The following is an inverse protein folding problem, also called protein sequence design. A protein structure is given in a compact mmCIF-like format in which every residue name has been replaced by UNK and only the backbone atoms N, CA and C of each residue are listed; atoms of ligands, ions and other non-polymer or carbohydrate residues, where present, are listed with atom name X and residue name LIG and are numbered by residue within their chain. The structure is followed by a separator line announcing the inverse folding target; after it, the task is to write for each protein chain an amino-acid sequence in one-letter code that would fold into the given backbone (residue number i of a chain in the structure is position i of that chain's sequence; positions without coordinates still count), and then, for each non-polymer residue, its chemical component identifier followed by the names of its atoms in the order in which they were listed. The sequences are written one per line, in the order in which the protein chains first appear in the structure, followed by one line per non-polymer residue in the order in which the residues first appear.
data_IF_943014077663
#
_entry.id   IF_943014077663
#
_cell.length_a   1.000
_cell.length_b   1.000
_cell.length_c   1.000
_cell.angle_alpha   90.00
_cell.angle_beta   90.00
_cell.angle_gamma   90.00
#
_symmetry.space_group_name_H-M   'P 1'
#
loop_
_entity.id
_entity.type
_entity.pdbx_description
1 polymer ?
#
# COMPACT_ATOMS: atom_id res chain seq x y z
N UNK A 1 5.81 -8.33 -53.78
CA UNK A 1 5.79 -9.89 -54.45
C UNK A 1 5.23 -9.83 -53.21
N UNK A 2 4.39 -11.49 -53.06
CA UNK A 2 3.53 -11.46 -54.07
C UNK A 2 1.84 -11.00 -53.82
N UNK A 3 0.76 -10.89 -54.58
CA UNK A 3 -0.34 -11.40 -55.52
C UNK A 3 -1.32 -12.28 -55.17
N UNK A 4 -2.04 -11.79 -54.87
CA UNK A 4 -3.70 -12.20 -55.20
C UNK A 4 -3.93 -13.50 -54.39
N UNK A 5 -5.93 -12.93 -53.23
CA UNK A 5 -6.73 -13.26 -53.86
C UNK A 5 -7.73 -12.61 -53.02
N UNK A 6 -8.81 -12.20 -53.92
CA UNK A 6 -9.97 -11.26 -53.26
C UNK A 6 -10.82 -12.27 -54.04
N UNK A 7 -11.54 -12.93 -53.04
CA UNK A 7 -13.17 -13.99 -53.70
C UNK A 7 -14.22 -13.05 -52.57
N UNK A 8 -15.26 -12.96 -53.26
CA UNK A 8 -16.53 -12.35 -52.65
C UNK A 8 -17.49 -13.13 -52.81
N UNK A 9 -18.06 -13.19 -51.11
CA UNK A 9 -18.97 -14.08 -50.61
C UNK A 9 -20.34 -13.33 -50.54
N UNK A 10 -21.12 -13.31 -51.29
CA UNK A 10 -22.93 -13.16 -51.63
C UNK A 10 -23.43 -12.78 -50.00
N UNK A 11 -24.04 -11.76 -49.91
CA UNK A 11 -25.35 -11.45 -49.12
C UNK A 11 -26.22 -12.65 -50.28
N UNK A 12 -27.11 -13.52 -50.20
CA UNK A 12 -28.36 -12.54 -49.51
C UNK A 12 -28.91 -13.59 -48.65
N UNK A 13 -29.90 -12.71 -48.22
CA UNK A 13 -31.89 -13.55 -47.21
C UNK A 13 -32.04 -13.35 -45.63
N UNK A 14 -32.25 -12.79 -45.12
CA UNK A 14 -33.42 -13.14 -44.37
C UNK A 14 -33.09 -12.17 -43.23
N UNK A 15 -33.64 -11.06 -43.37
CA UNK A 15 -34.22 -10.17 -41.55
C UNK A 15 -35.67 -11.47 -41.11
N UNK A 16 -35.16 -12.25 -40.25
CA UNK A 16 -36.05 -12.79 -39.38
C UNK A 16 -35.37 -11.46 -38.23
N UNK A 17 -36.03 -10.85 -37.96
CA UNK A 17 -36.93 -9.74 -36.97
C UNK A 17 -37.26 -11.19 -35.70
N UNK A 18 -36.22 -11.81 -35.12
CA UNK A 18 -36.43 -12.11 -34.35
C UNK A 18 -36.89 -11.29 -32.75
N UNK A 19 -38.06 -10.35 -32.28
CA UNK A 19 -38.06 -10.17 -31.50
C UNK A 19 -37.97 -10.93 -30.25
N UNK A 20 -37.45 -11.86 -29.96
CA UNK A 20 -36.43 -12.03 -28.74
C UNK A 20 -37.40 -10.70 -27.79
N UNK A 21 -38.29 -11.52 -26.69
CA UNK A 21 -38.94 -10.45 -25.92
C UNK A 21 -38.25 -9.78 -25.47
N UNK A 22 -38.31 -8.59 -25.11
CA UNK A 22 -37.36 -7.35 -24.74
C UNK A 22 -36.63 -8.16 -22.69
N UNK A 23 -37.83 -9.02 -22.36
CA UNK A 23 -37.08 -9.46 -21.39
C UNK A 23 -35.93 -10.51 -21.97
N UNK A 24 -35.72 -11.41 -22.85
CA UNK A 24 -34.68 -12.24 -22.91
C UNK A 24 -33.43 -11.43 -23.62
N UNK A 25 -33.39 -10.24 -24.63
CA UNK A 25 -32.48 -9.47 -24.71
C UNK A 25 -31.37 -9.11 -23.05
N UNK A 26 -32.86 -8.27 -21.98
CA UNK A 26 -32.29 -8.28 -20.86
C UNK A 26 -31.84 -8.71 -19.86
N UNK A 27 -31.91 -10.19 -20.41
CA UNK A 27 -31.15 -11.47 -19.89
C UNK A 27 -29.99 -11.42 -20.01
N UNK A 28 -30.02 -11.61 -21.63
CA UNK A 28 -28.86 -11.60 -22.28
C UNK A 28 -27.37 -10.40 -21.64
N UNK A 29 -27.96 -9.48 -21.67
CA UNK A 29 -27.31 -8.21 -21.22
C UNK A 29 -26.96 -8.71 -19.42
N UNK A 30 -27.62 -8.96 -18.80
CA UNK A 30 -27.64 -9.27 -17.63
C UNK A 30 -26.67 -10.60 -17.31
N UNK A 31 -26.21 -11.45 -18.15
CA UNK A 31 -25.42 -12.75 -18.05
C UNK A 31 -24.25 -12.23 -18.78
N UNK A 32 -24.43 -11.29 -19.43
CA UNK A 32 -23.01 -10.72 -20.49
C UNK A 32 -22.25 -9.83 -19.25
N UNK A 33 -22.95 -9.13 -18.78
CA UNK A 33 -22.64 -8.42 -17.61
C UNK A 33 -21.97 -9.21 -16.65
N UNK A 34 -22.81 -9.85 -15.71
CA UNK A 34 -21.89 -10.85 -14.89
C UNK A 34 -20.89 -11.84 -15.65
N UNK A 35 -20.78 -12.10 -16.48
CA UNK A 35 -19.70 -12.94 -17.00
C UNK A 35 -18.57 -11.75 -16.78
N UNK A 36 -18.90 -10.35 -17.58
CA UNK A 36 -17.53 -10.09 -17.76
C UNK A 36 -17.14 -9.56 -16.28
N UNK A 37 -18.67 -9.35 -15.50
CA UNK A 37 -17.78 -8.50 -13.72
C UNK A 37 -16.48 -10.16 -13.46
N UNK A 38 -17.47 -11.52 -13.24
CA UNK A 38 -16.72 -12.46 -13.09
C UNK A 38 -15.15 -12.70 -13.62
N UNK A 39 -15.09 -12.45 -14.89
CA UNK A 39 -13.87 -12.28 -15.52
C UNK A 39 -12.61 -11.34 -15.14
N UNK A 40 -13.53 -9.84 -14.91
CA UNK A 40 -12.59 -8.55 -14.22
C UNK A 40 -12.37 -9.07 -12.85
N UNK A 41 -12.82 -10.04 -12.19
CA UNK A 41 -12.56 -10.46 -10.57
C UNK A 41 -10.92 -11.28 -11.32
N UNK A 42 -11.29 -12.18 -11.92
CA UNK A 42 -10.49 -13.05 -12.56
C UNK A 42 -8.62 -12.70 -12.82
N UNK A 43 -9.38 -11.30 -13.65
CA UNK A 43 -8.41 -10.83 -14.13
C UNK A 43 -7.51 -9.78 -13.17
N UNK A 44 -8.39 -9.12 -12.28
CA UNK A 44 -7.93 -8.49 -10.71
C UNK A 44 -6.86 -9.52 -9.69
N UNK A 45 -7.83 -11.04 -9.79
CA UNK A 45 -6.66 -12.10 -8.87
C UNK A 45 -6.04 -12.14 -9.41
N UNK A 46 -5.64 -12.65 -10.70
CA UNK A 46 -4.28 -12.80 -11.38
C UNK A 46 -3.24 -11.68 -11.40
N UNK A 47 -3.40 -10.70 -11.48
CA UNK A 47 -2.48 -9.15 -11.62
C UNK A 47 -2.30 -8.96 -10.12
N UNK A 48 -3.22 -9.66 -9.10
CA UNK A 48 -2.39 -9.56 -7.72
C UNK A 48 -1.68 -10.66 -7.87
N UNK A 49 -1.53 -12.12 -7.90
CA UNK A 49 -0.90 -12.97 -8.02
C UNK A 49 0.50 -12.49 -8.42
N UNK A 50 0.31 -11.87 -9.97
CA UNK A 50 1.03 -11.68 -10.74
C UNK A 50 2.23 -10.48 -9.84
N UNK A 51 1.64 -9.43 -9.08
CA UNK A 51 2.10 -8.51 -8.36
C UNK A 51 2.83 -8.78 -7.01
N UNK A 52 2.39 -10.19 -6.50
CA UNK A 52 2.61 -10.95 -5.34
C UNK A 52 4.01 -11.49 -5.70
N UNK A 53 3.97 -12.10 -6.86
CA UNK A 53 5.21 -13.18 -7.60
C UNK A 53 6.41 -12.30 -7.99
N UNK A 54 6.18 -11.28 -8.73
CA UNK A 54 7.21 -10.18 -8.94
C UNK A 54 7.85 -9.43 -7.87
N UNK A 55 7.50 -9.07 -6.67
CA UNK A 55 7.72 -8.77 -5.24
C UNK A 55 8.61 -10.08 -4.81
N UNK A 56 8.16 -11.01 -4.70
CA UNK A 56 9.12 -12.30 -4.10
C UNK A 56 10.44 -12.26 -4.69
N UNK A 57 9.85 -12.10 -6.21
CA UNK A 57 11.21 -12.27 -7.47
C UNK A 57 12.21 -11.32 -7.13
N UNK A 58 11.35 -9.89 -7.03
CA UNK A 58 12.81 -8.55 -6.55
C UNK A 58 13.43 -8.79 -5.24
N UNK A 59 12.79 -9.62 -4.05
CA UNK A 59 12.74 -10.36 -2.70
C UNK A 59 14.40 -10.61 -2.67
N UNK A 60 13.79 -11.87 -3.69
CA UNK A 60 15.19 -13.32 -4.35
C UNK A 60 16.10 -12.67 -4.50
N UNK A 61 15.97 -11.29 -5.80
CA UNK A 61 17.16 -10.98 -6.73
C UNK A 61 18.15 -9.76 -5.53
N UNK A 62 17.16 -9.52 -4.60
CA UNK A 62 17.81 -8.32 -3.64
C UNK A 62 18.90 -9.64 -2.72
N UNK A 63 18.36 -10.89 -2.14
CA UNK A 63 19.47 -11.57 -1.67
C UNK A 63 20.33 -12.06 -2.77
N UNK A 64 20.12 -12.53 -3.86
CA UNK A 64 20.95 -13.37 -4.60
C UNK A 64 22.10 -11.93 -4.48
N UNK A 65 22.16 -10.95 -4.16
CA UNK A 65 23.12 -9.63 -5.08
C UNK A 65 23.80 -9.58 -3.67
N UNK A 66 23.05 -9.75 -2.53
CA UNK A 66 23.68 -9.53 -1.16
C UNK A 66 24.93 -10.45 -1.00
N UNK A 67 24.51 -12.05 -1.12
CA UNK A 67 25.20 -13.09 -1.45
C UNK A 67 26.32 -12.61 -2.61
N UNK A 68 26.16 -13.02 -3.38
CA UNK A 68 27.66 -12.25 -4.33
C UNK A 68 27.96 -11.19 -3.92
N UNK A 69 27.89 -9.75 -3.38
CA UNK A 69 28.36 -8.72 -2.75
C UNK A 69 28.94 -9.31 -1.37
N UNK A 70 29.04 -10.37 -0.65
CA UNK A 70 29.32 -11.24 0.67
C UNK A 70 30.90 -11.92 -0.32
N UNK A 71 30.40 -12.48 -1.12
CA UNK A 71 31.03 -13.76 -1.68
C UNK A 71 32.47 -12.98 -2.22
N UNK A 72 32.51 -11.64 -3.02
CA UNK A 72 33.25 -10.73 -3.90
C UNK A 72 34.26 -10.40 -2.39
N UNK A 73 33.70 -9.59 -1.21
CA UNK A 73 34.28 -9.33 -0.26
C UNK A 73 35.00 -10.47 0.43
N UNK A 74 34.63 -11.76 0.09
CA UNK A 74 35.66 -12.81 1.25
C UNK A 74 36.50 -12.90 0.01
N UNK A 75 36.34 -13.17 -1.39
CA UNK A 75 37.69 -12.95 -2.24
C UNK A 75 38.00 -11.80 -1.86
N UNK A 76 38.01 -10.79 -1.66
CA UNK A 76 39.46 -9.74 -1.49
C UNK A 76 39.94 -9.79 -0.48
N UNK A 77 39.37 -10.34 0.90
CA UNK A 77 40.10 -10.49 2.08
C UNK A 77 40.96 -11.45 1.78
N UNK A 78 40.83 -12.94 1.04
CA UNK A 78 41.59 -13.78 0.24
C UNK A 78 42.89 -13.53 -0.24
N UNK A 79 42.47 -12.49 -1.14
CA UNK A 79 44.00 -11.91 -2.54
C UNK A 79 44.54 -11.25 -1.30
N UNK A 80 44.07 -10.25 -0.17
CA UNK A 80 44.83 -9.37 0.64
C UNK A 80 45.82 -10.36 1.61
N UNK A 81 45.12 -11.75 1.82
CA UNK A 81 45.44 -12.51 3.03
C UNK A 81 46.93 -13.22 2.20
N UNK A 82 46.59 -13.80 0.82
CA UNK A 82 47.75 -14.07 -0.18
C UNK A 82 48.82 -13.19 -0.33
N UNK A 83 48.46 -11.86 -0.78
CA UNK A 83 49.61 -10.84 -0.93
C UNK A 83 50.72 -10.68 0.42
N UNK A 84 49.82 -10.52 1.39
CA UNK A 84 50.47 -10.84 3.07
C UNK A 84 51.41 -11.36 2.87
N UNK A 85 50.97 -13.09 2.69
CA UNK A 85 51.52 -13.97 2.81
C UNK A 85 52.52 -13.98 2.39
N UNK A 86 52.64 -13.74 1.21
CA UNK A 86 53.85 -13.60 -0.25
C UNK A 86 54.86 -12.89 0.51
N UNK A 87 54.22 -11.69 0.55
CA UNK A 87 55.73 -10.76 1.03
C UNK A 87 56.29 -10.76 2.64
N UNK A 88 55.77 -11.81 3.21
CA UNK A 88 56.34 -12.28 4.35
C UNK A 88 57.32 -13.62 3.84
N UNK A 89 56.29 -14.02 3.26
CA UNK A 89 57.60 -15.02 2.54
C UNK A 89 58.90 -14.94 1.89
N UNK A 90 58.62 -13.73 0.94
CA UNK A 90 59.42 -12.88 0.38
C UNK A 90 60.53 -12.78 1.19
N UNK A 91 60.44 -11.69 2.20
CA UNK A 91 61.03 -11.12 3.41
C UNK A 91 61.94 -11.88 4.29
N UNK A 92 61.35 -13.40 4.42
CA UNK A 92 62.35 -14.39 5.06
C UNK A 92 62.87 -14.75 4.27
N UNK A 93 62.80 -15.51 2.79
CA UNK A 93 63.30 -15.54 2.09
C UNK A 93 65.01 -14.38 1.82
N UNK A 94 64.74 -13.56 2.03
CA UNK A 94 65.78 -12.51 1.93
C UNK A 94 66.80 -12.46 3.09
N UNK A 95 66.22 -12.56 4.23
CA UNK A 95 66.96 -12.61 5.52
C UNK A 95 67.29 -13.85 5.69
N UNK A 96 66.86 -15.23 4.80
CA UNK A 96 67.69 -16.55 5.21
C UNK A 96 68.60 -16.62 4.28
N UNK A 97 68.48 -15.66 3.03
CA UNK A 97 69.86 -15.34 1.97
C UNK A 97 71.19 -14.93 2.54
N UNK A 98 70.68 -13.65 3.27
CA UNK A 98 71.45 -12.72 3.86
C UNK A 98 72.30 -12.98 5.11
N UNK A 99 71.82 -13.92 5.91
CA UNK A 99 72.46 -14.91 6.94
C UNK A 99 73.31 -15.94 6.39
N UNK A 100 72.81 -16.46 5.05
CA UNK A 100 73.24 -17.50 4.16
C UNK A 100 74.75 -16.87 3.97
N UNK A 101 75.00 -15.72 3.62
CA UNK A 101 75.69 -15.15 2.68
C UNK A 101 76.98 -14.88 4.05
N UNK A 102 76.44 -14.21 4.88
CA UNK A 102 77.19 -13.70 5.97
C UNK A 102 77.86 -14.55 6.89
N UNK A 103 77.07 -15.86 6.79
CA UNK A 103 77.82 -17.22 7.40
C UNK A 103 78.83 -17.96 6.36
N UNK A 104 78.72 -17.61 4.91
CA UNK A 104 79.81 -17.71 3.93
C UNK A 104 80.97 -17.21 4.09
N UNK A 105 80.72 -15.66 4.46
CA UNK A 105 81.70 -14.52 4.40
C UNK A 105 82.34 -14.54 5.76
N UNK A 106 81.74 -14.91 7.01
CA UNK A 106 82.47 -15.17 7.88
C UNK A 106 84.02 -16.71 7.98
N UNK A 107 83.00 -17.66 7.38
CA UNK A 107 83.88 -19.11 6.98
C UNK A 107 85.06 -18.38 6.10
N UNK A 108 84.86 -17.52 5.19
CA UNK A 108 85.94 -17.54 4.22
C UNK A 108 86.96 -16.12 5.19
N UNK A 109 86.70 -15.54 5.82
CA UNK A 109 87.42 -14.72 6.83
C UNK A 109 88.33 -15.48 7.68
N UNK A 110 87.89 -16.27 8.23
CA UNK A 110 88.04 -17.51 9.21
C UNK A 110 89.44 -18.32 8.12
N UNK A 111 88.93 -18.87 7.18
CA UNK A 111 90.19 -19.39 6.49
C UNK A 111 91.42 -18.34 5.74
N UNK A 112 91.30 -17.30 5.78
CA UNK A 112 92.31 -15.82 5.60
C UNK A 112 93.14 -16.09 6.54
N UNK A 113 92.10 -15.55 7.60
CA UNK A 113 93.12 -15.73 8.69
C UNK A 113 94.16 -17.10 9.19
N UNK A 114 93.63 -17.62 9.09
CA UNK A 114 94.37 -18.93 8.94
C UNK A 114 95.76 -18.75 8.26
N UNK A 115 95.58 -18.81 7.06
CA UNK A 115 97.13 -18.90 5.75
C UNK A 115 97.84 -17.38 5.93
N UNK A 116 97.02 -16.13 6.88
CA UNK A 116 97.82 -14.94 7.48
C UNK A 116 98.84 -15.96 8.09
N UNK A 117 98.50 -16.12 9.15
CA UNK A 117 99.17 -17.08 10.74
C UNK A 117 100.35 -18.35 10.25
N UNK A 118 99.55 -18.61 9.36
CA UNK A 118 100.83 -19.57 8.77
C UNK A 118 101.81 -18.84 7.91
N UNK A 119 101.55 -18.01 6.99
CA UNK A 119 102.95 -17.38 6.98
C UNK A 119 103.73 -16.24 7.66
N UNK A 120 102.70 -15.64 8.30
CA UNK A 120 103.66 -15.44 9.83
C UNK A 120 104.83 -16.29 10.66
N UNK A 121 104.29 -17.24 10.92
CA UNK A 121 104.84 -18.08 11.58
C UNK A 121 106.28 -18.24 10.42
N UNK A 122 106.16 -18.92 9.01
CA UNK A 122 107.21 -19.27 8.44
C UNK A 122 108.47 -17.69 8.51
N UNK A 123 107.49 -16.62 8.02
CA UNK A 123 108.82 -15.56 8.08
C UNK A 123 109.19 -15.31 9.84
N UNK A 124 108.45 -15.33 10.61
CA UNK A 124 109.60 -15.03 12.10
C UNK A 124 110.36 -16.79 11.53
N UNK A 125 110.47 -17.59 11.39
CA UNK A 125 111.21 -19.01 11.76
C UNK A 125 112.83 -17.94 10.74
N UNK A 126 112.35 -17.29 9.65
CA UNK A 126 113.37 -17.18 8.68
C UNK A 126 114.18 -16.17 9.60
N UNK A 127 114.13 -15.50 10.07
CA UNK A 127 114.83 -14.31 10.58
C UNK A 127 115.59 -14.25 11.57
N UNK A 128 115.68 -15.41 12.02
CA UNK A 128 115.82 -16.03 13.64
C UNK A 128 117.31 -16.40 12.82
N UNK A 129 117.25 -17.04 11.84
CA UNK A 129 118.59 -17.68 11.08
C UNK A 129 119.92 -17.15 10.55
N UNK A 130 119.08 -15.86 10.59
CA UNK A 130 120.36 -14.92 9.85
C UNK A 130 121.35 -13.63 10.18
N UNK A 131 120.91 -14.06 11.76
CA UNK A 131 121.22 -12.66 12.95
C UNK A 131 122.03 -13.16 13.05
N UNK A 132 122.71 -14.30 13.41
CA UNK A 132 123.53 -14.94 14.10
C UNK A 132 124.69 -15.23 13.84
N UNK A 133 125.56 -15.20 12.28
CA UNK A 133 126.49 -15.04 11.25
C UNK A 133 127.69 -14.23 10.99
N UNK A 134 126.88 -13.25 10.83
CA UNK A 134 127.74 -12.38 9.96
C UNK A 134 128.38 -10.75 10.97
N UNK A 135 128.38 -11.40 12.32
CA UNK A 135 129.18 -10.49 13.22
C UNK A 135 130.32 -11.12 13.95
N UNK A 136 131.48 -11.74 13.33
CA UNK A 136 132.55 -11.42 13.98
C UNK A 136 133.85 -11.92 12.65
N UNK A 137 134.54 -11.27 12.10
CA UNK A 137 135.58 -11.77 11.29
C UNK A 137 136.13 -10.71 10.24
N UNK A 138 136.55 -9.32 10.69
CA UNK A 138 137.95 -8.67 9.50
C UNK A 138 138.02 -7.41 9.91
N UNK A 139 139.23 -6.86 10.23
CA UNK A 139 140.38 -7.72 10.11
C UNK A 139 140.78 -5.96 11.38
N UNK A 140 141.59 -6.79 11.96
CA UNK A 140 142.88 -5.88 13.18
C UNK A 140 144.34 -5.76 12.12
N UNK A 141 144.51 -4.91 11.95
CA UNK A 141 146.22 -5.23 10.76
C UNK A 141 146.85 -3.35 9.97
N UNK A 142 145.94 -3.02 10.42
CA UNK A 142 146.66 -1.19 9.24
C UNK A 142 147.01 -0.08 10.89
N UNK A 143 146.50 -0.09 11.84
CA UNK A 143 146.59 0.76 13.01
C UNK A 143 147.40 1.16 13.07
N UNK A 144 148.28 1.68 12.70
CA UNK A 144 149.38 3.15 12.67
C UNK A 144 149.64 4.12 12.39
N UNK A 145 149.90 4.07 10.78
CA UNK A 145 149.87 5.26 10.23
C UNK A 145 148.34 5.92 9.57
N UNK A 146 147.10 4.87 9.31
CA UNK A 146 145.73 5.32 9.45
C UNK A 146 144.86 6.25 11.07
N UNK A 147 145.61 5.90 11.75
CA UNK A 147 145.02 6.31 12.84
C UNK A 147 144.71 7.93 13.06
N UNK A 148 145.78 8.86 12.40
CA UNK A 148 145.84 9.84 12.76
C UNK A 148 144.96 10.39 11.25
N UNK A 149 145.08 9.94 9.96
CA UNK A 149 144.24 10.23 8.98
C UNK A 149 142.85 9.89 9.16
N UNK A 150 142.46 8.73 9.64
CA UNK A 150 141.32 8.35 10.14
C UNK A 150 140.47 8.97 11.13
N UNK A 151 141.51 9.68 12.35
CA UNK A 151 140.56 10.41 13.12
C UNK A 151 140.36 11.82 12.75
N UNK A 152 141.23 12.63 11.59
CA UNK A 152 140.49 13.34 11.00
C UNK A 152 139.40 13.10 9.74
N UNK A 153 139.82 11.60 9.23
CA UNK A 153 138.26 11.71 8.49
C UNK A 153 137.21 10.88 8.96
N UNK A 154 136.97 10.53 10.21
CA UNK A 154 135.99 10.03 11.51
C UNK A 154 135.76 11.55 12.08
N UNK A 155 136.44 12.74 12.32
CA UNK A 155 135.97 13.74 12.75
C UNK A 155 134.86 14.63 11.74
N UNK A 156 135.67 14.23 10.24
CA UNK A 156 134.85 15.44 8.89
C UNK A 156 133.55 14.01 9.22
N UNK A 157 133.48 12.96 9.34
CA UNK A 157 132.28 12.04 8.99
C UNK A 157 131.64 12.05 9.69
N UNK A 158 132.31 12.25 11.35
CA UNK A 158 130.98 12.04 12.37
C UNK A 158 130.49 13.80 12.14
N UNK A 159 131.34 14.65 11.92
CA UNK A 159 130.40 16.11 11.44
C UNK A 159 129.24 15.97 9.82
N UNK A 160 129.72 15.66 9.16
CA UNK A 160 128.97 15.06 7.54
C UNK A 160 128.05 14.13 8.12
N UNK A 161 128.24 13.02 9.18
CA UNK A 161 126.62 11.82 9.36
C UNK A 161 125.85 12.99 10.48
N UNK A 162 126.51 13.81 11.12
CA UNK A 162 125.29 14.47 12.06
C UNK A 162 124.69 15.71 11.31
N UNK A 163 125.66 16.41 10.51
CA UNK A 163 124.78 17.45 9.57
C UNK A 163 123.81 16.66 8.44
N UNK A 164 123.88 15.20 7.85
CA UNK A 164 122.68 14.57 7.30
C UNK A 164 122.19 13.82 7.96
N UNK A 165 122.13 13.42 9.42
CA UNK A 165 121.34 12.74 9.98
C UNK A 165 120.20 13.63 10.49
N UNK A 166 120.75 14.89 11.36
CA UNK A 166 119.82 16.13 11.43
C UNK A 166 118.81 16.43 9.99
N UNK A 167 119.67 16.62 8.70
CA UNK A 167 119.03 17.16 7.71
C UNK A 167 118.09 16.09 7.23
N UNK A 168 118.28 14.98 7.45
CA UNK A 168 116.98 13.49 7.12
C UNK A 168 116.28 13.89 8.54
N UNK A 169 116.49 14.12 9.82
CA UNK A 169 115.62 14.13 10.58
C UNK A 169 114.45 15.60 10.35
N UNK A 170 115.07 16.69 10.03
CA UNK A 170 114.44 17.76 9.82
C UNK A 170 113.48 17.71 8.56
N UNK A 171 113.81 17.13 7.42
CA UNK A 171 112.77 16.50 6.29
C UNK A 171 111.79 15.54 6.61
N UNK A 172 112.27 14.41 7.35
CA UNK A 172 110.62 13.59 7.99
C UNK A 172 110.04 14.71 8.82
N UNK A 173 110.38 15.30 9.95
CA UNK A 173 109.74 15.86 10.72
C UNK A 173 109.07 16.95 10.09
N UNK A 174 109.58 17.65 8.67
CA UNK A 174 108.75 18.41 7.78
C UNK A 174 107.52 18.15 7.10
N UNK A 175 107.74 16.42 6.89
CA UNK A 175 106.90 15.65 6.28
C UNK A 175 106.21 15.45 6.76
N UNK A 176 106.46 14.96 8.09
CA UNK A 176 105.35 14.46 8.73
C UNK A 176 104.51 15.64 9.41
N UNK A 177 104.95 16.79 9.58
CA UNK A 177 103.84 18.00 9.78
C UNK A 177 103.14 18.80 8.45
N UNK A 178 103.62 18.16 7.47
CA UNK A 178 102.79 18.35 6.15
C UNK A 178 101.54 17.47 6.38
N UNK A 179 101.39 15.87 5.99
CA UNK A 179 100.76 14.87 6.27
C UNK A 179 99.71 14.88 7.71
N UNK A 180 100.27 15.37 8.75
CA UNK A 180 99.79 15.67 9.59
C UNK A 180 98.50 16.98 9.65
N UNK A 181 99.05 18.20 9.01
CA UNK A 181 98.23 19.74 8.84
C UNK A 181 97.16 18.74 7.46
N UNK A 182 97.72 18.20 6.31
CA UNK A 182 96.72 17.90 5.46
C UNK A 182 95.99 16.70 6.17
N UNK A 183 95.53 16.06 7.14
CA UNK A 183 94.91 15.39 7.39
C UNK A 183 94.24 16.11 8.32
N UNK A 184 94.42 16.81 9.15
CA UNK A 184 93.42 18.03 10.43
C UNK A 184 92.94 19.15 9.04
N UNK A 185 93.20 19.21 8.01
CA UNK A 185 92.43 20.16 6.96
C UNK A 185 91.14 19.38 6.63
N UNK A 186 91.88 18.18 5.59
CA UNK A 186 90.88 16.91 5.78
C UNK A 186 89.31 16.57 6.65
N UNK A 187 90.24 16.57 7.71
CA UNK A 187 89.39 16.22 8.92
C UNK A 187 88.13 17.45 9.25
N UNK A 188 89.35 18.72 9.14
CA UNK A 188 88.02 19.53 9.53
C UNK A 188 87.04 20.11 8.34
N UNK A 189 87.05 19.63 7.12
CA UNK A 189 86.47 19.90 5.62
C UNK A 189 85.50 18.56 6.13
N UNK A 190 85.80 17.41 6.15
CA UNK A 190 84.27 16.07 6.50
C UNK A 190 83.79 16.64 7.94
N UNK A 191 84.27 17.31 8.69
CA UNK A 191 83.55 17.86 9.87
C UNK A 191 82.29 18.81 9.61
N UNK A 192 82.69 19.72 9.15
CA UNK A 192 82.22 20.55 8.12
C UNK A 192 81.08 20.37 7.08
N UNK A 193 81.35 19.81 6.34
CA UNK A 193 80.43 19.09 5.35
C UNK A 193 79.35 18.13 6.27
N UNK A 194 79.30 17.15 7.12
CA UNK A 194 79.10 16.59 8.06
C UNK A 194 77.81 17.66 8.60
N UNK A 195 78.40 18.35 8.98
CA UNK A 195 77.48 19.54 9.67
C UNK A 195 76.44 20.57 8.97
N UNK A 196 76.96 20.52 7.88
CA UNK A 196 76.00 20.89 6.71
C UNK A 196 74.71 19.83 6.36
N UNK A 197 75.52 18.97 6.13
CA UNK A 197 74.30 17.37 6.09
C UNK A 197 73.04 17.64 7.39
N UNK A 198 73.67 17.77 8.57
CA UNK A 198 73.17 17.79 9.72
C UNK A 198 71.91 19.03 9.69
N UNK A 199 72.23 19.85 9.55
CA UNK A 199 71.91 21.50 9.52
C UNK A 199 70.65 21.38 8.40
N UNK A 200 70.75 20.39 6.85
CA UNK A 200 70.09 20.63 5.70
C UNK A 200 69.36 19.37 6.23
N UNK A 201 69.16 18.37 6.57
CA UNK A 201 68.21 17.26 7.18
C UNK A 201 67.27 17.89 8.41
N UNK A 202 68.32 18.92 9.17
CA UNK A 202 67.28 19.19 10.72
C UNK A 202 66.29 19.76 9.89
N UNK A 203 66.60 20.74 8.77
CA UNK A 203 65.91 21.83 8.36
C UNK A 203 64.78 21.84 7.47
N UNK A 204 64.93 20.25 6.55
CA UNK A 204 63.71 19.43 6.33
C UNK A 204 63.09 19.07 7.12
N UNK A 205 63.16 18.42 8.19
CA UNK A 205 62.97 17.45 9.53
C UNK A 205 61.81 18.63 9.85
N UNK A 206 62.30 19.65 10.54
CA UNK A 206 61.25 21.24 10.90
C UNK A 206 60.21 21.20 10.16
N UNK A 207 60.42 21.66 9.15
CA UNK A 207 59.36 21.88 7.60
C UNK A 207 58.25 20.55 7.61
N UNK A 208 58.93 19.65 8.00
CA UNK A 208 57.45 18.29 7.22
C UNK A 208 57.03 18.13 9.34
N UNK A 209 57.75 18.48 10.02
CA UNK A 209 57.31 18.65 11.78
C UNK A 209 55.88 19.93 11.17
N UNK A 210 55.96 20.72 10.84
CA UNK A 210 55.58 21.60 10.55
C UNK A 210 54.14 21.91 10.03
N UNK A 211 54.80 21.08 8.33
CA UNK A 211 53.02 20.67 7.86
C UNK A 211 52.72 20.00 8.03
N UNK A 212 53.14 18.86 9.07
CA UNK A 212 52.19 18.03 9.93
C UNK A 212 51.02 18.39 10.98
N UNK A 213 51.59 19.14 11.30
CA UNK A 213 50.88 19.80 12.67
C UNK A 213 49.82 20.83 12.03
N UNK A 214 49.97 21.25 11.07
CA UNK A 214 48.98 21.95 9.69
C UNK A 214 47.96 21.05 9.57
N UNK A 215 48.27 19.97 8.66
CA UNK A 215 47.29 18.98 8.59
C UNK A 215 46.79 18.18 9.61
N UNK A 216 47.48 18.12 10.59
CA UNK A 216 46.29 17.69 11.87
C UNK A 216 45.51 18.07 12.18
N UNK A 217 45.60 19.72 12.26
CA UNK A 217 44.51 20.74 12.67
C UNK A 217 43.41 20.71 11.55
N UNK A 218 43.87 20.65 10.17
CA UNK A 218 42.74 20.68 9.48
C UNK A 218 42.33 19.61 9.50
N UNK A 219 42.80 18.11 9.31
CA UNK A 219 42.00 17.04 9.35
C UNK A 219 41.23 17.17 10.81
N UNK A 220 41.39 17.55 12.35
CA UNK A 220 40.59 18.51 13.44
C UNK A 220 39.31 18.98 12.68
N UNK A 221 39.60 20.26 12.34
CA UNK A 221 38.62 20.68 11.80
C UNK A 221 37.30 20.27 10.66
N UNK A 222 38.18 19.42 10.28
CA UNK A 222 37.07 18.77 9.34
C UNK A 222 35.98 17.54 10.32
N UNK A 223 37.09 17.16 10.92
CA UNK A 223 36.49 15.74 11.65
C UNK A 223 35.13 16.84 12.92
N UNK A 224 35.48 17.78 13.32
CA UNK A 224 34.09 18.43 14.08
C UNK A 224 33.14 19.01 12.92
N UNK A 225 33.45 19.55 11.76
CA UNK A 225 32.45 19.96 10.34
C UNK A 225 31.97 18.42 10.40
N UNK A 226 32.38 17.19 10.18
CA UNK A 226 31.59 16.17 10.34
C UNK A 226 30.47 15.98 11.40
N UNK A 227 31.06 16.15 12.86
CA UNK A 227 30.45 15.58 13.37
C UNK A 227 29.16 16.42 13.90
N UNK A 228 29.35 18.43 12.96
CA UNK A 228 28.28 19.27 12.86
C UNK A 228 26.98 18.52 12.12
N UNK A 229 27.58 17.99 10.78
CA UNK A 229 27.21 17.53 10.02
C UNK A 229 26.13 16.35 10.46
N UNK A 230 26.82 15.61 10.86
CA UNK A 230 25.86 14.61 11.76
C UNK A 230 24.90 14.99 12.98
N UNK A 231 25.24 15.68 13.60
CA UNK A 231 24.42 16.09 14.75
C UNK A 231 23.29 16.84 13.65
N UNK A 232 23.30 18.06 12.50
CA UNK A 232 22.09 18.20 11.96
C UNK A 232 21.45 17.64 11.00
N UNK A 233 21.58 16.27 10.70
CA UNK A 233 21.12 15.59 9.94
C UNK A 233 20.50 14.68 10.60
N UNK A 234 20.49 14.21 11.68
CA UNK A 234 19.68 13.60 12.91
C UNK A 234 19.25 14.49 13.77
N UNK A 235 19.13 15.72 13.88
CA UNK A 235 17.80 16.79 14.30
C UNK A 235 17.04 16.74 12.54
N UNK A 236 17.42 16.83 11.90
CA UNK A 236 16.26 16.77 10.56
C UNK A 236 15.44 15.87 10.52
N UNK A 237 16.06 14.31 10.28
CA UNK A 237 15.68 12.98 10.62
C UNK A 237 14.44 13.01 11.78
N UNK A 238 14.85 13.54 13.09
CA UNK A 238 13.87 13.66 14.04
C UNK A 238 12.48 14.18 13.66
N UNK A 239 12.67 15.67 12.95
CA UNK A 239 11.99 16.76 12.66
C UNK A 239 11.38 16.33 11.30
N UNK A 240 11.54 15.37 10.40
CA UNK A 240 10.77 14.45 9.61
C UNK A 240 9.63 13.74 10.24
N UNK A 241 10.06 12.55 11.24
CA UNK A 241 9.90 11.80 11.83
C UNK A 241 8.61 12.39 12.45
N UNK A 242 8.70 13.53 13.22
CA UNK A 242 8.13 13.83 13.95
C UNK A 242 6.71 14.56 12.67
N UNK A 243 6.92 14.97 11.88
CA UNK A 243 6.23 15.47 11.14
C UNK A 243 5.10 14.34 10.42
N UNK A 244 6.04 13.37 9.94
CA UNK A 244 5.20 12.26 9.79
C UNK A 244 4.41 11.45 10.21
N UNK A 245 4.61 11.26 11.68
CA UNK A 245 3.93 10.86 13.03
C UNK A 245 2.34 11.78 12.70
N UNK A 246 2.95 13.08 13.14
CA UNK A 246 1.51 14.08 13.16
C UNK A 246 0.49 14.12 11.96
N UNK A 247 1.14 13.86 10.23
CA UNK A 247 0.27 13.64 9.63
C UNK A 247 -0.18 12.38 9.07
N UNK A 248 0.38 11.27 9.72
CA UNK A 248 -0.78 10.12 9.82
C UNK A 248 -1.16 10.54 11.11
N UNK A 249 -1.34 10.87 12.19
CA UNK A 249 -2.61 11.10 13.15
C UNK A 249 -3.89 12.25 12.09
N UNK A 250 -3.23 13.00 11.49
CA UNK A 250 -4.30 13.65 11.04
C UNK A 250 -5.24 12.78 9.88
N UNK A 251 -4.48 12.23 9.25
CA UNK A 251 -5.18 11.05 8.07
C UNK A 251 -5.82 10.17 8.85
N UNK A 252 -5.59 9.89 9.76
CA UNK A 252 -6.51 9.04 10.49
C UNK A 252 -7.60 9.31 11.55
N UNK A 253 -7.32 10.59 12.02
CA UNK A 253 -8.82 11.06 12.27
C UNK A 253 -9.49 11.51 11.43
N UNK A 254 -8.85 12.01 10.41
CA UNK A 254 -9.93 12.43 8.95
C UNK A 254 -10.30 10.87 8.41
N UNK A 255 -10.27 9.73 8.03
CA UNK A 255 -10.62 8.82 8.16
C UNK A 255 -11.67 8.43 8.42
N UNK A 256 -11.51 8.40 10.25
CA UNK A 256 -12.68 8.19 11.28
C UNK A 256 -13.47 9.07 11.02
N UNK A 257 -13.60 10.23 10.63
CA UNK A 257 -14.55 11.08 10.13
C UNK A 257 -15.45 11.13 9.35
N UNK A 258 -14.36 10.64 7.68
CA UNK A 258 -15.41 10.29 6.47
C UNK A 258 -16.37 8.99 7.43
N UNK A 259 -15.43 7.64 7.84
CA UNK A 259 -16.29 6.72 8.35
C UNK A 259 -18.03 7.01 9.25
N UNK A 260 -17.37 8.33 9.57
CA UNK A 260 -19.06 8.96 11.01
C UNK A 260 -19.61 9.13 9.96
N UNK A 261 -19.33 9.76 8.87
CA UNK A 261 -20.41 10.83 8.04
C UNK A 261 -20.80 9.78 7.22
N UNK A 262 -20.15 8.98 6.60
CA UNK A 262 -20.70 7.78 5.80
C UNK A 262 -21.69 7.05 6.88
N UNK A 263 -21.76 6.64 7.94
CA UNK A 263 -22.47 6.03 8.41
C UNK A 263 -23.74 6.81 8.84
N UNK A 264 -23.40 8.31 9.38
CA UNK A 264 -25.00 8.84 9.73
C UNK A 264 -25.60 8.96 8.12
N UNK A 265 -25.05 9.03 6.60
CA UNK A 265 -25.41 9.39 5.35
C UNK A 265 -26.33 8.27 5.23
N UNK A 266 -25.63 6.76 5.29
CA UNK A 266 -26.59 5.12 5.71
C UNK A 266 -27.94 4.98 6.63
N UNK A 267 -27.67 6.09 7.23
CA UNK A 267 -29.10 6.06 8.57
C UNK A 267 -29.93 6.96 7.71
N UNK A 268 -29.40 8.40 7.46
CA UNK A 268 -30.45 9.01 6.81
C UNK A 268 -31.22 8.40 5.44
N UNK A 269 -30.47 7.66 4.65
CA UNK A 269 -30.71 7.17 3.34
C UNK A 269 -32.16 5.87 3.84
N UNK A 270 -31.57 5.38 4.82
CA UNK A 270 -32.71 4.20 5.14
C UNK A 270 -33.79 4.97 5.96
N UNK A 271 -33.65 5.97 6.70
CA UNK A 271 -34.48 6.63 7.56
C UNK A 271 -35.56 7.36 6.07
N UNK A 272 -35.42 7.64 5.33
CA UNK A 272 -36.15 8.80 4.40
C UNK A 272 -36.69 6.95 3.85
N UNK A 273 -35.97 6.01 3.13
CA UNK A 273 -36.43 5.20 2.58
C UNK A 273 -37.69 4.63 3.36
N UNK A 274 -37.30 4.04 4.81
CA UNK A 274 -38.65 3.73 5.25
C UNK A 274 -39.53 4.67 5.36
N UNK A 275 -39.77 5.71 5.57
CA UNK A 275 -40.62 7.16 5.79
C UNK A 275 -41.43 7.23 4.43
N UNK A 276 -40.41 6.93 3.32
CA UNK A 276 -41.04 6.55 1.78
C UNK A 276 -42.16 5.54 1.68
N UNK A 277 -41.54 4.36 2.42
CA UNK A 277 -42.34 3.29 2.49
C UNK A 277 -43.77 3.64 3.40
N UNK A 278 -43.63 4.18 4.73
CA UNK A 278 -44.81 4.65 5.38
C UNK A 278 -45.85 5.09 4.88
N UNK A 279 -45.41 6.51 3.88
CA UNK A 279 -46.04 7.51 3.79
C UNK A 279 -47.09 6.47 2.39
N UNK A 280 -46.54 5.78 1.35
CA UNK A 280 -46.85 5.08 0.18
C UNK A 280 -47.38 4.22 0.66
N UNK A 281 -47.34 3.36 1.78
CA UNK A 281 -48.46 2.61 2.24
C UNK A 281 -49.97 2.65 2.65
N UNK A 282 -49.03 3.90 3.78
CA UNK A 282 -50.30 4.73 4.26
C UNK A 282 -51.42 5.33 3.40
N UNK A 283 -51.07 5.80 2.19
CA UNK A 283 -51.75 6.54 1.03
C UNK A 283 -52.50 5.54 0.20
N UNK A 284 -51.87 4.18 0.19
CA UNK A 284 -52.38 2.98 -0.44
C UNK A 284 -53.36 2.68 0.21
N UNK A 285 -53.45 2.50 1.57
CA UNK A 285 -54.37 2.04 2.32
C UNK A 285 -55.84 3.06 2.81
N UNK A 286 -55.15 4.11 2.64
CA UNK A 286 -56.24 5.25 2.19
C UNK A 286 -57.12 5.08 1.03
N UNK A 287 -56.37 4.96 0.11
CA UNK A 287 -56.88 5.39 -1.60
C UNK A 287 -58.04 3.45 -1.37
N UNK A 288 -57.73 2.72 -1.06
CA UNK A 288 -58.44 1.02 -1.06
C UNK A 288 -59.46 1.74 -0.42
N UNK A 289 -59.32 2.23 1.18
CA UNK A 289 -60.74 2.48 1.80
C UNK A 289 -61.96 3.32 0.97
N UNK A 290 -61.13 4.53 0.22
CA UNK A 290 -62.08 5.10 -0.69
C UNK A 290 -62.62 4.15 -1.53
N UNK A 291 -61.62 3.74 -2.41
CA UNK A 291 -62.17 2.99 -3.41
C UNK A 291 -63.18 1.96 -2.83
N UNK A 292 -63.37 0.93 -1.88
CA UNK A 292 -64.55 0.29 -1.18
C UNK A 292 -65.21 1.23 -0.73
N UNK A 293 -65.63 2.66 -0.56
CA UNK A 293 -66.64 3.08 -0.60
C UNK A 293 -67.20 3.82 -1.65
N UNK A 294 -66.63 3.98 -2.56
CA UNK A 294 -66.84 4.82 -3.51
C UNK A 294 -67.77 3.22 -4.43
N UNK A 295 -67.42 1.80 -4.13
CA UNK A 295 -68.02 0.81 -4.45
C UNK A 295 -69.15 0.79 -3.86
N UNK A 296 -69.32 0.60 -2.29
CA UNK A 296 -70.04 0.68 -1.74
C UNK A 296 -71.38 1.72 -1.98
N UNK A 297 -71.32 2.78 -2.52
CA UNK A 297 -71.98 3.94 -2.93
C UNK A 297 -72.60 3.76 -4.19
N UNK A 298 -71.67 3.08 -5.11
CA UNK A 298 -72.13 3.40 -6.77
C UNK A 298 -72.96 1.61 -6.29
N UNK A 299 -73.01 0.80 -5.37
CA UNK A 299 -73.88 -0.51 -5.71
C UNK A 299 -75.19 -0.22 -4.43
N UNK A 300 -74.98 0.81 -3.89
CA UNK A 300 -76.26 1.33 -3.24
C UNK A 300 -77.29 2.08 -4.51
N UNK A 301 -76.49 3.22 -4.77
CA UNK A 301 -77.02 4.06 -6.31
C UNK A 301 -77.54 2.75 -7.11
N UNK A 302 -76.76 1.78 -7.86
CA UNK A 302 -77.59 0.57 -8.88
C UNK A 302 -78.74 0.28 -8.09
N UNK A 303 -78.46 -0.51 -6.91
CA UNK A 303 -79.68 -1.04 -6.37
C UNK A 303 -80.89 0.10 -6.00
N UNK A 304 -80.57 1.05 -6.10
CA UNK A 304 -81.83 2.34 -5.61
C UNK A 304 -81.89 2.31 -6.97
N UNK A 305 -81.61 2.55 -8.19
CA UNK A 305 -82.43 2.65 -9.57
C UNK A 305 -82.64 1.40 -9.79
N UNK A 306 -82.23 0.26 -9.48
CA UNK A 306 -82.93 -0.88 -9.48
C UNK A 306 -84.35 -0.66 -8.99
N UNK A 307 -84.83 -0.85 -8.11
CA UNK A 307 -85.45 -0.64 -7.22
C UNK A 307 -86.62 0.67 -7.53
N UNK A 308 -86.47 1.62 -8.00
CA UNK A 308 -87.21 2.84 -8.83
C UNK A 308 -87.83 2.23 -9.82
N UNK A 309 -87.23 1.52 -10.63
CA UNK A 309 -88.23 1.04 -12.09
C UNK A 309 -88.96 0.30 -11.27
N UNK A 310 -89.61 -0.34 -10.32
CA UNK A 310 -90.59 -1.29 -9.79
C UNK A 310 -91.45 0.00 -9.15
N UNK A 311 -91.76 1.32 -8.89
CA UNK A 311 -92.16 1.75 -8.09
C UNK A 311 -93.17 2.35 -9.10
N UNK A 312 -94.38 2.68 -8.68
CA UNK A 312 -95.11 3.69 -9.24
C UNK A 312 -95.02 5.06 -10.07
N UNK A 313 -95.61 5.57 -10.65
CA UNK A 313 -95.17 7.06 -10.66
C UNK A 313 -95.76 8.18 -9.75
N UNK A 314 -96.87 7.86 -9.06
CA UNK A 314 -97.14 8.62 -7.73
C UNK A 314 -95.69 8.45 -7.05
N UNK A 315 -94.73 7.32 -6.87
CA UNK A 315 -94.37 7.24 -5.86
C UNK A 315 -93.00 7.55 -6.04
N UNK A 316 -92.93 7.83 -7.19
CA UNK A 316 -91.10 8.15 -8.21
C UNK A 316 -91.38 9.93 -8.03
N UNK A 317 -92.35 10.31 -8.15
CA UNK A 317 -92.95 11.90 -7.88
C UNK A 317 -92.96 12.29 -6.23
N UNK A 318 -93.68 11.75 -5.37
CA UNK A 318 -93.88 11.58 -3.98
C UNK A 318 -92.27 12.04 -3.25
N UNK A 319 -91.78 10.92 -4.07
CA UNK A 319 -90.07 11.08 -2.97
C UNK A 319 -89.17 12.36 -3.17
N UNK A 320 -89.80 12.82 -4.44
CA UNK A 320 -89.18 13.93 -4.25
C UNK A 320 -90.24 15.70 -3.80
N UNK A 321 -91.57 15.02 -3.20
CA UNK A 321 -91.81 16.47 -3.00
C UNK A 321 -92.02 16.72 -1.45
N UNK A 322 -91.41 15.47 -0.69
CA UNK A 322 -91.06 15.89 0.76
C UNK A 322 -89.94 16.68 1.05
N UNK A 323 -89.30 17.16 0.50
CA UNK A 323 -87.59 17.68 0.07
C UNK A 323 -87.97 19.10 0.57
N UNK A 324 -89.08 19.62 0.15
CA UNK A 324 -89.33 21.07 -0.03
C UNK A 324 -89.98 21.35 0.61
N UNK A 325 -91.12 20.86 1.73
CA UNK A 325 -92.35 21.00 2.85
C UNK A 325 -91.59 21.04 4.24
N UNK A 326 -90.54 21.47 4.03
CA UNK A 326 -90.04 22.49 5.88
C UNK A 326 -88.98 23.17 5.51
N UNK A 327 -89.37 24.39 5.26
CA UNK A 327 -88.51 25.60 5.15
C UNK A 327 -88.13 25.82 6.82
N UNK A 328 -86.83 25.04 7.30
CA UNK A 328 -86.02 26.16 8.05
C UNK A 328 -84.71 26.85 7.73
N UNK A 329 -84.85 28.13 8.37
CA UNK A 329 -84.28 29.18 8.10
C UNK A 329 -82.93 28.77 7.80
N UNK A 330 -82.27 30.10 6.90
CA UNK A 330 -80.91 30.01 6.55
C UNK A 330 -80.25 30.46 8.04
N UNK A 331 -79.20 29.50 8.64
CA UNK A 331 -78.28 30.12 9.42
C UNK A 331 -76.78 30.13 9.37
N UNK A 332 -75.89 31.32 9.26
CA UNK A 332 -74.41 31.32 8.91
C UNK A 332 -73.60 30.51 9.51
N UNK A 333 -72.98 30.01 8.50
CA UNK A 333 -71.76 29.37 9.29
C UNK A 333 -70.51 30.31 9.70
N UNK A 334 -70.87 30.27 10.98
CA UNK A 334 -69.16 30.99 11.87
C UNK A 334 -68.70 30.08 12.87
N UNK A 335 -67.22 29.80 12.98
CA UNK A 335 -66.46 29.79 14.32
C UNK A 335 -67.10 28.65 15.14
N UNK A 336 -66.36 27.74 14.81
CA UNK A 336 -66.44 26.32 15.73
C UNK A 336 -65.55 27.62 17.06
N UNK A 337 -65.82 27.19 18.43
CA UNK A 337 -64.85 26.63 19.76
C UNK A 337 -64.78 25.13 19.89
N UNK A 338 -63.97 24.57 20.03
CA UNK A 338 -63.51 23.31 20.46
C UNK A 338 -64.43 23.08 21.88
N UNK A 339 -64.91 22.10 22.31
CA UNK A 339 -65.40 21.48 23.34
C UNK A 339 -65.96 19.79 23.40
N UNK A 340 -64.92 18.76 23.73
CA UNK A 340 -66.20 17.14 23.24
C UNK A 340 -66.77 16.87 24.87
N UNK A 341 -67.79 16.55 24.24
CA UNK A 341 -68.72 15.64 24.60
C UNK A 341 -69.90 15.33 24.53
N UNK A 342 -70.41 16.37 23.97
CA UNK A 342 -72.53 16.38 23.62
C UNK A 342 -72.77 16.16 22.65
N UNK A 343 -72.38 16.19 21.63
CA UNK A 343 -72.35 16.13 19.77
C UNK A 343 -72.54 14.99 19.35
N UNK A 344 -72.59 13.67 20.00
CA UNK A 344 -72.50 12.14 19.36
C UNK A 344 -74.14 11.62 18.80
N UNK A 345 -75.22 11.91 20.41
CA UNK A 345 -76.45 11.96 20.24
C UNK A 345 -77.39 12.61 19.42
N UNK A 346 -77.32 13.69 18.90
CA UNK A 346 -77.72 14.62 18.08
C UNK A 346 -77.55 13.90 16.64
N UNK A 347 -75.83 13.85 16.44
CA UNK A 347 -75.40 13.28 15.06
C UNK A 347 -76.33 11.86 14.75
N UNK A 348 -76.35 11.00 15.77
CA UNK A 348 -77.08 10.04 15.53
C UNK A 348 -78.86 10.20 14.99
N UNK A 349 -79.28 10.66 15.70
CA UNK A 349 -80.32 11.16 15.64
C UNK A 349 -81.10 11.78 14.71
N UNK A 350 -80.21 12.76 14.33
CA UNK A 350 -79.95 13.37 12.65
C UNK A 350 -79.70 12.41 11.77
N UNK A 351 -79.38 11.44 11.85
CA UNK A 351 -78.52 10.52 10.90
C UNK A 351 -80.09 9.36 10.60
N UNK A 352 -80.93 9.16 12.21
CA UNK A 352 -82.44 8.08 11.93
C UNK A 352 -83.55 9.11 11.12
N UNK A 353 -83.16 10.57 11.42
CA UNK A 353 -84.06 11.33 10.22
C UNK A 353 -84.20 11.27 9.19
N UNK A 354 -82.84 11.04 8.64
CA UNK A 354 -82.35 11.26 7.20
C UNK A 354 -83.31 9.89 6.70
N UNK A 355 -83.76 8.43 7.34
CA UNK A 355 -83.88 7.45 6.80
C UNK A 355 -85.04 7.36 6.96
N UNK A 356 -86.04 8.11 8.00
CA UNK A 356 -87.07 8.47 8.09
C UNK A 356 -88.51 7.75 6.68
N UNK A 357 -87.85 8.67 5.39
CA UNK A 357 -88.44 9.24 4.44
C UNK A 357 -88.26 7.88 4.01
N UNK A 358 -87.48 6.96 3.96
CA UNK A 358 -87.03 5.53 3.08
C UNK A 358 -87.89 4.44 3.71
N UNK A 359 -88.27 4.57 4.92
CA UNK A 359 -88.91 3.96 6.05
C UNK A 359 -90.52 3.79 5.93
N UNK A 360 -90.78 5.09 5.15
CA UNK A 360 -92.38 5.77 5.13
C UNK A 360 -92.37 5.05 3.75
N UNK A 361 -91.86 5.36 2.91
CA UNK A 361 -91.84 4.56 1.45
C UNK A 361 -91.90 3.33 1.70
N UNK A 362 -90.86 2.61 2.50
CA UNK A 362 -90.94 0.91 2.50
C UNK A 362 -91.92 0.44 2.83
N UNK A 363 -93.01 1.26 3.77
CA UNK A 363 -93.82 0.74 4.75
C UNK A 363 -95.05 0.85 4.02
N UNK A 364 -95.24 1.91 2.99
CA UNK A 364 -96.02 2.17 1.69
C UNK A 364 -96.22 0.97 1.03
N UNK A 365 -94.80 0.79 0.54
CA UNK A 365 -94.76 -0.22 -0.42
C UNK A 365 -95.48 -1.78 -0.06
N UNK A 366 -95.67 -1.77 1.44
CA UNK A 366 -95.55 -3.37 2.00
C UNK A 366 -97.55 -3.61 2.13
N UNK A 367 -97.91 -2.18 2.86
CA UNK A 367 -99.39 -1.70 2.85
C UNK A 367 -99.84 -1.97 1.49
N UNK A 368 -99.30 -1.39 0.66
CA UNK A 368 -100.11 -1.92 -1.00
C UNK A 368 -99.76 -3.28 -1.30
N UNK A 369 -98.60 -4.19 -1.19
CA UNK A 369 -98.96 -5.75 -1.28
C UNK A 369 -100.17 -6.28 -0.32
N UNK A 370 -100.25 -6.00 0.87
CA UNK A 370 -100.81 -6.52 1.85
C UNK A 370 -102.68 -6.25 0.61
N UNK A 371 -102.59 -4.93 0.51
CA UNK A 371 -104.36 -4.22 -0.06
C UNK A 371 -104.48 -5.36 -1.32
N UNK A 372 -102.68 -5.58 -2.49
CA UNK A 372 -102.87 -6.41 -3.31
C UNK A 372 -103.35 -8.06 -3.24
N UNK A 373 -102.99 -8.22 -2.22
CA UNK A 373 -103.03 -9.78 -1.62
C UNK A 373 -104.52 -10.36 -1.53
N UNK A 374 -104.97 -8.94 -0.43
CA UNK A 374 -106.43 -9.48 0.31
C UNK A 374 -107.23 -9.32 -0.95
N UNK A 375 -107.15 -8.09 -2.02
CA UNK A 375 -108.13 -8.00 -3.50
C UNK A 375 -107.88 -9.16 -4.24
N UNK A 376 -106.77 -9.83 -4.45
CA UNK A 376 -106.63 -11.13 -4.52
C UNK A 376 -107.15 -12.06 -4.62
N UNK A 377 -107.03 -12.14 -2.84
CA UNK A 377 -107.90 -13.16 -2.36
C UNK A 377 -109.58 -13.54 -2.73
N UNK A 378 -110.04 -12.52 -2.55
CA UNK A 378 -111.41 -11.94 -2.48
C UNK A 378 -111.85 -12.44 -4.32
N UNK A 379 -110.63 -11.83 -5.33
CA UNK A 379 -111.32 -12.33 -6.65
C UNK A 379 -111.07 -14.42 -6.58
N UNK A 380 -109.95 -14.61 -5.93
CA UNK A 380 -110.01 -15.84 -6.24
C UNK A 380 -111.22 -16.39 -5.70
N UNK A 381 -111.72 -15.70 -4.45
CA UNK A 381 -113.37 -15.99 -4.15
C UNK A 381 -114.34 -16.36 -4.80
N UNK A 382 -114.82 -14.98 -5.34
CA UNK A 382 -115.37 -14.72 -6.62
C UNK A 382 -115.57 -15.62 -7.55
N UNK A 383 -113.93 -15.53 -8.60
CA UNK A 383 -114.15 -16.51 -9.26
C UNK A 383 -114.15 -18.01 -9.10
N UNK A 384 -113.91 -18.60 -7.85
CA UNK A 384 -114.23 -20.17 -7.48
C UNK A 384 -116.34 -19.90 -7.27
N UNK A 385 -116.12 -18.67 -6.67
CA UNK A 385 -117.79 -18.61 -7.16
C UNK A 385 -118.26 -18.94 -8.22
N UNK A 386 -117.68 -17.49 -9.13
CA UNK A 386 -118.14 -17.98 -10.62
C UNK A 386 -118.06 -19.83 -11.46
N UNK A 387 -117.27 -20.06 -10.76
CA UNK A 387 -116.72 -21.00 -11.24
C UNK A 387 -117.84 -22.27 -11.09
N UNK A 388 -118.44 -22.32 -9.61
CA UNK A 388 -119.72 -22.89 -9.18
C UNK A 388 -120.70 -22.64 -9.93
N UNK A 389 -121.16 -21.21 -9.66
CA UNK A 389 -122.32 -21.08 -10.93
C UNK A 389 -121.70 -21.43 -12.84
N UNK A 390 -121.80 -21.24 -12.57
CA UNK A 390 -120.91 -22.45 -14.09
C UNK A 390 -121.31 -23.69 -14.21
N UNK A 391 -120.29 -24.10 -13.56
CA UNK A 391 -120.30 -25.74 -13.21
C UNK A 391 -122.12 -25.72 -12.60
N UNK A 392 -122.93 -24.66 -12.24
CA UNK A 392 -124.28 -25.29 -12.13
C UNK A 392 -125.43 -24.93 -13.43
N UNK A 393 -124.82 -23.77 -14.01
CA UNK A 393 -125.65 -23.70 -15.25
C UNK A 393 -125.02 -24.73 -16.31
N UNK A 394 -123.65 -25.03 -16.47
CA UNK A 394 -123.82 -26.72 -17.43
C UNK A 394 -124.10 -27.69 -16.94
N UNK A 395 -124.34 -27.80 -15.70
CA UNK A 395 -125.11 -29.03 -14.78
C UNK A 395 -126.75 -28.55 -15.41
N UNK A 396 -126.77 -27.73 -15.50
CA UNK A 396 -128.64 -27.09 -15.81
C UNK A 396 -128.58 -27.41 -17.76
N UNK A 397 -127.53 -26.67 -18.32
CA UNK A 397 -127.79 -26.88 -19.93
C UNK A 397 -127.31 -28.11 -20.57
N UNK A 398 -126.42 -28.77 -20.03
CA UNK A 398 -125.89 -30.40 -20.39
C UNK A 398 -126.69 -31.24 -19.22
N UNK A 399 -127.99 -31.96 -19.33
CA UNK A 399 -128.38 -32.99 -18.75
C UNK A 399 -127.67 -33.89 -18.20
N UNK A 400 -125.92 -33.73 -17.60
CA UNK A 400 -125.09 -34.36 -17.02
C UNK A 400 -125.73 -34.77 -15.53
N UNK A 401 -125.34 -36.55 -15.25
CA UNK A 401 -126.40 -36.99 -14.58
C UNK A 401 -126.18 -36.59 -12.70
N UNK A 402 -125.84 -35.26 -12.69
CA UNK A 402 -125.32 -34.69 -11.50
C UNK A 402 -126.06 -33.58 -10.83
N UNK A 403 -127.32 -33.52 -11.35
CA UNK A 403 -128.49 -32.49 -11.13
C UNK A 403 -129.44 -33.40 -9.85
N UNK A 404 -129.93 -32.52 -8.38
CA UNK A 404 -131.04 -33.09 -7.86
C UNK A 404 -131.96 -31.73 -8.77
N UNK A 405 -133.20 -31.73 -9.62
CA UNK A 405 -133.54 -31.26 -9.83
C UNK A 405 -134.58 -30.93 -8.47
N UNK A 406 -134.56 -29.21 -8.43
CA UNK A 406 -135.64 -28.79 -7.53
C UNK A 406 -136.84 -28.69 -8.05
N UNK A 407 -137.82 -29.07 -7.66
CA UNK A 407 -139.36 -29.70 -8.58
C UNK A 407 -140.03 -28.11 -8.96
N UNK A 408 -139.49 -26.91 -8.40
CA UNK A 408 -140.09 -25.47 -8.56
C UNK A 408 -139.70 -25.00 -9.78
N UNK A 409 -138.98 -25.57 -10.55
CA UNK A 409 -138.58 -24.50 -11.88
C UNK A 409 -139.08 -24.81 -13.65
N UNK A 410 -139.57 -26.19 -13.27
CA UNK A 410 -140.37 -26.90 -14.47
C UNK A 410 -141.79 -26.94 -14.28
N UNK A 411 -142.58 -26.44 -14.11
CA UNK A 411 -144.28 -26.51 -13.71
C UNK A 411 -144.60 -26.36 -15.68
N UNK A 412 -144.36 -27.07 -16.65
CA UNK A 412 -145.42 -27.16 -17.73
C UNK A 412 -146.60 -27.57 -17.18
N UNK A 413 -147.79 -26.70 -17.21
CA UNK A 413 -149.55 -27.25 -16.74
C UNK A 413 -149.58 -27.55 -18.22
N UNK A 414 -150.37 -28.62 -17.95
CA UNK A 414 -151.05 -29.04 -19.86
C UNK A 414 -152.80 -28.28 -19.48
N UNK A 415 -153.22 -27.55 -20.31
CA UNK A 415 -153.69 -26.95 -20.65
C UNK A 415 -153.93 -25.56 -20.89
#
# INVERSE_FOLDING_TARGET
MCIISNIPFKTPLGEKKNDKAPTTLRWIELLRGLKLKQLKRSIDEDMNNYEINKNINDKLLLFLNDDLEGNIILEKIDELKNSKLSVLVDIHRENMNSLQKHFEEEVSKLFANFVEDQKFLLKTRSSIIYNLEENKRTREGNLKKEELEMMNEIYKNYIAERYISNYKFDKFKDEDERIFNNLLVENKKNLHEGSEIYHSVKGKYERIKKSLLSKEKEVHDLEVKIGNWKLKLENEIKIYEMQIERLKGEKTQLLNHIRAIKLILQKLKHNDKQRLIDITTNSRKCINKLEENISLANRLIKTNNLCRNYETEREQLFSSRLLLGEKKEDVPIESLPEGPLECEKEKTEQKAHLLENLFKRKNKAILDIIILKKELHELKKKNKGFQKIIDEMDNKLNFNRKVKIKKEEFIIRPM
#
